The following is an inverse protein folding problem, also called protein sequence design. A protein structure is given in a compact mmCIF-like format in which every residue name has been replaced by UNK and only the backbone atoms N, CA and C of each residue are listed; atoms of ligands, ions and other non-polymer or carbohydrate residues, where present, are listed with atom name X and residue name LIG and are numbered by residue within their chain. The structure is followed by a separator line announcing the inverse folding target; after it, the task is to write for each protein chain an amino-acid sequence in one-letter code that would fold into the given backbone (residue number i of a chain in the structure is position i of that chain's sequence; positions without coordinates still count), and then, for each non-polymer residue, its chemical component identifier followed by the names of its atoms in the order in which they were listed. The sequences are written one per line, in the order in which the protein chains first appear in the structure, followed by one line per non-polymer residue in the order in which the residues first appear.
data_IF_847288409072
#
_entry.id   IF_847288409072
#
_cell.length_a   1.000
_cell.length_b   1.000
_cell.length_c   1.000
_cell.angle_alpha   90.00
_cell.angle_beta   90.00
_cell.angle_gamma   90.00
#
_symmetry.space_group_name_H-M   'P 1'
#
loop_
_entity.id
_entity.type
_entity.pdbx_description
1 polymer ?
#
# COMPACT_ATOMS: atom_id res chain seq x y z
N UNK A 1 -25.96 -6.88 1.36
CA UNK A 1 -24.98 -7.63 0.40
C UNK A 1 -24.32 -8.59 1.09
N UNK A 2 -23.82 -9.66 1.39
CA UNK A 2 -22.97 -10.51 2.03
C UNK A 2 -21.60 -10.22 1.79
N UNK A 3 -20.63 -9.37 2.94
CA UNK A 3 -19.27 -9.02 2.58
C UNK A 3 -18.43 -10.33 1.70
N UNK A 4 -17.32 -9.72 1.65
CA UNK A 4 -16.48 -10.28 0.74
C UNK A 4 -15.24 -11.01 1.89
N UNK A 5 -15.32 -12.23 2.33
CA UNK A 5 -14.61 -13.01 3.03
C UNK A 5 -13.63 -13.59 1.98
N UNK A 6 -12.44 -14.02 3.18
CA UNK A 6 -11.16 -14.30 2.29
C UNK A 6 -11.23 -15.82 1.43
N UNK A 7 -12.06 -16.16 2.26
CA UNK A 7 -12.78 -17.74 1.83
C UNK A 7 -13.20 -17.69 0.38
N UNK A 8 -13.93 -16.73 0.52
CA UNK A 8 -14.64 -16.55 -0.89
C UNK A 8 -13.56 -16.39 -1.86
N UNK A 9 -12.64 -15.08 -1.55
CA UNK A 9 -11.86 -14.58 -2.65
C UNK A 9 -10.53 -15.81 -2.78
N UNK A 10 -10.30 -16.96 -2.12
CA UNK A 10 -9.60 -17.65 -2.55
C UNK A 10 -10.17 -18.85 -3.21
N UNK A 11 -11.57 -18.76 -3.66
CA UNK A 11 -11.88 -19.18 -4.94
C UNK A 11 -11.72 -18.94 -6.55
N UNK A 12 -11.36 -17.73 -6.54
CA UNK A 12 -10.89 -17.06 -7.95
C UNK A 12 -9.01 -17.02 -8.39
N UNK A 13 -9.00 -16.60 -9.76
CA UNK A 13 -7.87 -16.88 -10.00
C UNK A 13 -7.22 -15.27 -9.74
N UNK A 14 -6.15 -14.89 -9.05
CA UNK A 14 -6.07 -13.55 -8.85
C UNK A 14 -4.60 -12.78 -9.77
N UNK A 15 -5.11 -11.24 -9.82
CA UNK A 15 -4.02 -10.72 -10.37
C UNK A 15 -3.96 -9.50 -9.39
N UNK A 16 -2.90 -9.30 -8.92
CA UNK A 16 -2.01 -8.78 -7.86
C UNK A 16 -0.81 -8.09 -8.48
N UNK A 17 -0.29 -7.36 -7.43
CA UNK A 17 0.96 -7.11 -7.38
C UNK A 17 2.34 -7.84 -7.06
N UNK A 18 3.27 -7.74 -7.87
CA UNK A 18 4.69 -8.41 -7.70
C UNK A 18 5.44 -8.73 -6.70
N UNK A 19 5.52 -10.04 -5.73
CA UNK A 19 6.33 -10.06 -4.83
C UNK A 19 7.67 -9.51 -5.02
N UNK A 20 7.49 -8.55 -3.89
CA UNK A 20 9.08 -7.76 -3.17
C UNK A 20 8.85 -6.46 -3.67
N UNK A 21 7.75 -5.64 -3.89
CA UNK A 21 7.93 -4.50 -4.50
C UNK A 21 6.89 -4.38 -2.59
N UNK A 22 6.36 -5.37 -1.96
CA UNK A 22 6.02 -4.53 -0.04
C UNK A 22 6.48 -5.71 0.93
N UNK A 23 7.83 -6.79 0.54
CA UNK A 23 8.06 -7.78 1.44
C UNK A 23 7.09 -8.78 1.32
N UNK A 24 7.12 -10.20 2.50
CA UNK A 24 5.60 -10.76 2.95
C UNK A 24 4.32 -9.67 3.08
N UNK A 25 3.91 -10.11 1.93
CA UNK A 25 2.47 -9.11 1.37
C UNK A 25 1.61 -9.10 2.71
N UNK A 26 1.23 -8.30 2.86
CA UNK A 26 -0.69 -8.35 3.32
C UNK A 26 -1.23 -9.30 2.90
N UNK A 27 -1.49 -9.49 1.79
CA UNK A 27 -1.70 -10.86 0.94
C UNK A 27 -1.51 -11.94 1.34
N UNK A 28 -0.47 -12.40 1.84
CA UNK A 28 0.18 -13.50 2.10
C UNK A 28 -0.22 -13.85 3.51
N UNK A 29 -0.05 -12.78 4.10
CA UNK A 29 0.02 -13.49 5.74
C UNK A 29 -2.04 -12.70 5.75
N UNK A 30 -2.75 -12.80 4.83
CA UNK A 30 -3.96 -12.44 4.98
C UNK A 30 -4.42 -14.31 5.03
N UNK A 31 -4.75 -14.51 3.58
CA UNK A 31 -4.50 -15.76 3.36
C UNK A 31 -3.84 -16.87 4.36
N UNK A 32 -2.49 -16.91 4.25
CA UNK A 32 -1.99 -17.73 5.23
C UNK A 32 -2.68 -17.79 6.86
N UNK A 33 -3.20 -16.82 6.88
CA UNK A 33 -3.66 -16.50 8.76
C UNK A 33 -5.33 -17.69 8.42
N UNK A 34 -5.99 -17.85 7.11
CA UNK A 34 -7.05 -18.46 6.83
C UNK A 34 -6.75 -19.83 6.56
N UNK A 35 -5.38 -20.35 6.61
CA UNK A 35 -4.59 -21.93 5.63
C UNK A 35 -5.34 -21.99 4.21
N UNK A 36 -5.41 -20.53 3.50
CA UNK A 36 -6.03 -20.58 1.79
C UNK A 36 -4.49 -20.67 1.47
N UNK A 37 -4.16 -21.50 0.67
CA UNK A 37 -3.17 -21.36 -0.97
C UNK A 37 -4.07 -19.93 -1.92
N UNK A 38 -3.23 -19.49 -2.00
CA UNK A 38 -3.95 -18.34 -3.11
C UNK A 38 -3.66 -18.50 -4.30
N UNK A 39 -4.30 -18.77 -5.38
CA UNK A 39 -4.38 -18.92 -6.73
C UNK A 39 -4.07 -17.76 -8.10
N UNK A 40 -2.87 -17.47 -7.36
CA UNK A 40 -2.57 -16.11 -8.01
C UNK A 40 -1.83 -16.22 -9.58
N UNK A 41 -2.83 -15.70 -10.85
CA UNK A 41 -2.48 -16.48 -12.23
C UNK A 41 -1.52 -15.35 -12.90
N UNK A 42 -1.24 -13.89 -12.38
CA UNK A 42 -1.21 -12.81 -12.70
C UNK A 42 -0.21 -11.98 -11.96
N UNK A 43 1.01 -11.27 -11.67
CA UNK A 43 1.58 -10.34 -11.27
C UNK A 43 2.23 -8.94 -11.87
N UNK A 44 1.93 -7.89 -11.52
CA UNK A 44 2.47 -6.83 -12.23
C UNK A 44 2.84 -5.94 -11.12
N UNK A 45 3.39 -4.95 -11.84
CA UNK A 45 4.06 -3.78 -10.73
C UNK A 45 2.78 -2.38 -10.69
N UNK A 46 1.97 -2.35 -11.48
CA UNK A 46 1.42 -1.29 -12.24
C UNK A 46 0.15 -1.52 -11.99
N UNK A 47 -1.11 -0.88 -11.29
CA UNK A 47 -2.34 -0.99 -10.87
C UNK A 47 -3.15 -1.30 -12.43
N UNK A 48 -2.51 -0.35 -13.84
CA UNK A 48 -2.98 -0.09 -14.42
C UNK A 48 -2.83 -1.43 -15.55
N UNK A 49 -1.64 -1.86 -15.37
CA UNK A 49 -1.56 -3.84 -15.43
C UNK A 49 -2.86 -4.52 -15.06
N UNK A 50 -2.68 -4.23 -13.75
CA UNK A 50 -3.76 -5.18 -13.38
C UNK A 50 -4.95 -4.81 -13.34
N UNK A 51 -5.52 -3.58 -14.12
CA UNK A 51 -7.11 -3.50 -14.38
C UNK A 51 -6.98 -3.99 -15.83
N UNK A 52 -6.07 -3.93 -17.10
CA UNK A 52 -6.21 -4.73 -17.97
C UNK A 52 -6.56 -5.74 -18.15
N UNK A 53 -5.95 -7.12 -17.09
CA UNK A 53 -6.27 -8.12 -17.31
C UNK A 53 -7.39 -8.59 -16.23
N UNK A 54 -7.64 -7.87 -15.60
CA UNK A 54 -9.18 -7.73 -15.49
C UNK A 54 -9.97 -7.57 -16.21
N UNK A 55 -10.17 -6.70 -16.91
CA UNK A 55 -11.00 -6.51 -17.65
C UNK A 55 -10.98 -7.55 -19.33
N UNK A 56 -9.60 -8.18 -19.25
CA UNK A 56 -9.63 -9.19 -20.06
C UNK A 56 -10.67 -10.43 -19.53
N UNK A 57 -10.77 -10.43 -18.19
CA UNK A 57 -11.28 -11.79 -17.85
C UNK A 57 -10.51 -12.51 -16.75
N UNK A 58 -9.25 -12.51 -16.80
CA UNK A 58 -8.21 -13.28 -16.28
C UNK A 58 -8.45 -13.53 -15.09
N UNK A 59 -9.04 -12.86 -14.22
CA UNK A 59 -9.29 -13.08 -12.88
C UNK A 59 -10.08 -11.58 -11.69
N UNK A 60 -9.55 -12.17 -10.25
CA UNK A 60 -10.29 -11.10 -9.28
C UNK A 60 -8.92 -10.21 -8.95
N UNK A 61 -9.03 -8.62 -9.13
CA UNK A 61 -7.72 -7.64 -9.13
C UNK A 61 -7.35 -7.49 -7.71
N UNK A 62 -6.64 -7.57 -6.97
CA UNK A 62 -6.07 -6.74 -5.59
C UNK A 62 -5.13 -6.07 -5.78
N UNK A 63 -5.94 -4.25 -5.68
CA UNK A 63 -4.91 -3.70 -6.06
C UNK A 63 -4.77 -1.90 -4.77
N UNK A 64 -4.38 -1.43 -4.79
CA UNK A 64 -4.90 0.03 -3.40
C UNK A 64 -6.02 0.88 -3.78
N UNK A 65 -6.64 1.10 -3.22
CA UNK A 65 -7.99 1.51 -3.15
C UNK A 65 -8.00 2.61 -3.87
N UNK A 66 -6.86 3.72 -3.89
CA UNK A 66 -6.39 4.72 -4.89
C UNK A 66 -6.14 5.08 -6.05
N UNK A 67 -5.81 3.68 -6.69
CA UNK A 67 -6.02 3.27 -8.02
C UNK A 67 -7.20 2.76 -8.64
N UNK A 68 -8.34 2.74 -7.91
CA UNK A 68 -9.20 2.77 -8.64
C UNK A 68 -9.91 4.18 -8.76
N UNK A 69 -10.41 4.83 -9.98
CA UNK A 69 -10.35 6.55 -10.31
C UNK A 69 -11.91 6.25 -10.85
N UNK A 70 -12.52 7.49 -11.30
CA UNK A 70 -13.88 7.54 -12.07
C UNK A 70 -13.18 6.87 -13.06
N UNK A 71 -12.83 7.20 -14.00
CA UNK A 71 -12.02 6.64 -15.19
C UNK A 71 -12.18 5.41 -15.26
N UNK A 72 -12.71 4.52 -13.98
CA UNK A 72 -12.40 2.95 -14.39
C UNK A 72 -14.00 2.41 -14.37
N UNK A 73 -15.19 3.27 -14.29
CA UNK A 73 -16.42 2.68 -14.15
C UNK A 73 -16.75 1.53 -14.77
N UNK A 74 -16.07 0.90 -15.70
CA UNK A 74 -16.06 -0.10 -16.27
C UNK A 74 -16.02 -1.63 -15.14
N UNK A 75 -15.27 -1.37 -14.11
CA UNK A 75 -15.03 -2.17 -13.17
C UNK A 75 -16.04 -2.19 -11.88
N UNK A 76 -15.84 -2.74 -11.07
CA UNK A 76 -16.88 -2.54 -9.52
C UNK A 76 -15.46 -3.09 -8.46
N UNK A 77 -15.44 -2.12 -7.74
CA UNK A 77 -14.68 -1.87 -6.61
C UNK A 77 -15.63 -2.39 -5.51
N UNK A 78 -15.08 -3.60 -4.89
CA UNK A 78 -15.37 -4.26 -3.77
C UNK A 78 -14.07 -4.02 -2.45
N UNK A 79 -14.80 -3.07 -1.27
CA UNK A 79 -13.97 -2.74 -0.47
C UNK A 79 -13.15 -4.27 0.36
N UNK A 80 -12.16 -4.58 0.72
CA UNK A 80 -11.05 -5.42 0.93
C UNK A 80 -10.27 -4.99 1.95
N UNK A 81 -10.58 -3.95 3.18
CA UNK A 81 -9.84 -3.16 3.95
C UNK A 81 -10.24 -4.12 5.16
N UNK A 82 -11.05 -5.02 5.78
CA UNK A 82 -11.13 -5.85 6.67
C UNK A 82 -10.10 -7.06 6.32
N UNK A 83 -10.12 -7.44 5.49
CA UNK A 83 -9.20 -8.86 5.00
C UNK A 83 -8.02 -8.00 5.23
N UNK A 84 -7.47 -7.52 4.73
CA UNK A 84 -5.85 -6.70 4.29
C UNK A 84 -5.56 -5.57 5.90
N UNK A 85 -4.24 -5.81 6.13
CA UNK A 85 -3.77 -4.76 6.82
C UNK A 85 -3.21 -3.71 6.20
N UNK A 86 -3.47 -2.78 6.51
CA UNK A 86 -3.20 -1.49 5.85
C UNK A 86 -1.61 -1.18 5.09
N UNK A 87 -1.60 -0.83 4.27
CA UNK A 87 -0.06 -0.95 4.18
C UNK A 87 0.54 0.44 4.54
N UNK A 88 1.86 0.88 4.96
CA UNK A 88 2.18 2.08 4.85
C UNK A 88 3.13 2.69 4.08
N UNK A 89 2.68 3.90 3.71
CA UNK A 89 3.71 4.42 2.48
C UNK A 89 4.66 5.21 3.06
N UNK A 90 5.69 5.55 2.87
CA UNK A 90 7.56 5.75 3.88
C UNK A 90 7.75 6.83 2.51
N UNK A 91 8.23 8.38 2.94
CA UNK A 91 9.69 8.72 2.50
C UNK A 91 10.78 8.70 2.93
N UNK A 92 11.88 8.10 2.46
CA UNK A 92 13.00 8.17 2.56
C UNK A 92 14.15 8.55 1.72
N UNK A 93 15.18 8.90 2.41
CA UNK A 93 16.52 9.93 2.00
C UNK A 93 17.45 9.39 2.92
N UNK A 94 19.14 9.69 1.97
CA UNK A 94 20.11 8.89 2.94
C UNK A 94 19.96 10.00 3.89
N UNK A 95 20.57 9.43 5.16
CA UNK A 95 21.16 10.18 6.37
C UNK A 95 21.96 11.36 6.02
N UNK A 96 23.19 11.35 4.98
CA UNK A 96 24.13 11.88 4.63
C UNK A 96 23.85 13.16 3.41
N UNK A 97 22.74 13.48 3.08
CA UNK A 97 22.00 13.91 1.84
C UNK A 97 21.52 15.12 2.95
N UNK A 98 21.86 16.76 2.52
CA UNK A 98 21.91 17.87 2.68
C UNK A 98 20.31 17.89 2.13
N UNK A 99 19.33 18.29 2.86
CA UNK A 99 17.70 18.89 2.33
C UNK A 99 17.93 19.99 2.44
N UNK A 100 17.36 20.69 0.79
CA UNK A 100 17.04 22.08 0.68
C UNK A 100 15.73 22.26 1.15
N UNK A 101 15.57 23.68 1.06
CA UNK A 101 14.47 23.90 1.76
C UNK A 101 13.34 23.36 0.72
N UNK A 102 13.06 23.42 -0.45
CA UNK A 102 12.69 22.92 -1.38
C UNK A 102 12.04 21.56 -1.07
N UNK A 103 13.36 20.73 -0.51
CA UNK A 103 12.81 19.00 0.00
C UNK A 103 11.83 19.31 1.09
N UNK A 104 11.87 20.15 2.11
CA UNK A 104 11.36 19.74 3.16
C UNK A 104 9.94 20.49 2.60
N UNK A 105 9.34 21.86 1.71
CA UNK A 105 8.53 21.99 1.22
C UNK A 105 7.69 20.87 0.29
N UNK A 106 8.52 20.36 -0.13
CA UNK A 106 8.05 19.07 -1.07
C UNK A 106 7.35 17.64 0.27
N UNK A 107 8.17 17.24 0.86
CA UNK A 107 7.57 16.40 1.91
C UNK A 107 6.49 16.67 3.01
N UNK A 108 6.33 18.32 3.41
CA UNK A 108 4.85 18.86 3.88
C UNK A 108 4.19 18.68 3.01
N UNK A 109 4.08 19.06 1.63
CA UNK A 109 3.18 19.19 0.75
C UNK A 109 2.47 17.87 0.18
N UNK A 110 3.53 16.49 0.27
CA UNK A 110 3.38 15.03 0.46
C UNK A 110 2.38 14.59 1.63
N UNK A 111 2.82 15.24 2.54
CA UNK A 111 2.24 14.74 3.89
C UNK A 111 2.28 15.53 4.84
N UNK A 112 1.03 16.05 5.51
CA UNK A 112 1.36 17.11 6.46
C UNK A 112 2.06 17.42 7.71
N UNK A 113 1.91 16.21 8.26
CA UNK A 113 2.50 15.97 9.50
C UNK A 113 3.97 16.10 9.35
N UNK A 114 4.45 16.06 7.98
CA UNK A 114 6.33 16.00 7.28
C UNK A 114 6.83 17.44 7.83
N UNK A 115 6.35 18.31 8.81
CA UNK A 115 6.74 19.75 8.53
C UNK A 115 8.13 19.93 9.07
N UNK A 116 8.95 20.67 8.47
CA UNK A 116 10.23 21.03 8.55
C UNK A 116 11.04 20.67 9.72
N UNK A 117 10.46 21.40 10.78
CA UNK A 117 11.12 21.21 12.18
C UNK A 117 10.74 19.23 12.86
N UNK A 118 10.02 18.34 12.39
CA UNK A 118 9.57 17.14 12.46
C UNK A 118 10.99 16.33 11.66
N UNK A 119 10.87 16.52 10.30
CA UNK A 119 11.65 16.09 9.59
C UNK A 119 13.20 16.80 10.29
N UNK A 120 13.75 17.77 10.80
CA UNK A 120 15.17 17.94 11.26
C UNK A 120 15.85 17.43 12.75
N UNK A 121 14.20 16.74 13.43
CA UNK A 121 13.96 16.07 14.40
C UNK A 121 14.39 14.56 13.70
N UNK A 122 14.02 14.38 12.98
CA UNK A 122 14.73 12.73 12.52
C UNK A 122 15.59 12.50 11.68
N UNK A 123 16.18 13.43 10.96
CA UNK A 123 17.42 13.97 10.81
C UNK A 123 18.58 13.58 11.72
N UNK A 124 18.42 13.93 12.98
CA UNK A 124 18.95 13.95 14.18
C UNK A 124 19.32 12.56 14.79
N UNK A 125 18.40 11.63 14.36
CA UNK A 125 18.50 9.96 15.01
C UNK A 125 19.19 9.06 13.96
N UNK A 126 19.43 8.55 14.54
CA UNK A 126 20.42 7.78 13.81
C UNK A 126 20.09 6.34 13.55
N UNK A 127 18.73 5.89 13.96
CA UNK A 127 18.64 4.40 13.69
C UNK A 127 17.04 4.67 13.36
N UNK A 128 16.24 3.48 12.80
CA UNK A 128 15.44 3.55 12.11
C UNK A 128 13.90 3.47 13.13
N UNK A 129 14.26 2.55 14.22
CA UNK A 129 13.10 2.60 15.14
C UNK A 129 13.04 3.63 16.05
N UNK A 130 14.25 4.76 16.42
CA UNK A 130 14.31 5.98 16.99
C UNK A 130 13.20 6.54 16.16
N UNK A 131 13.08 6.83 14.93
CA UNK A 131 12.44 6.96 13.88
C UNK A 131 11.08 6.90 13.91
N UNK A 132 10.74 5.45 13.81
CA UNK A 132 9.51 5.02 14.27
C UNK A 132 8.68 5.55 15.61
N UNK A 133 9.66 5.90 16.70
CA UNK A 133 8.99 6.35 18.24
C UNK A 133 8.44 7.88 18.00
N UNK A 134 9.57 8.62 17.06
CA UNK A 134 9.02 9.94 16.72
C UNK A 134 7.66 9.70 16.22
N UNK A 135 7.15 8.77 15.61
CA UNK A 135 5.30 8.75 14.82
C UNK A 135 4.75 8.20 15.47
N UNK A 136 4.76 7.83 16.57
CA UNK A 136 4.09 6.30 17.41
C UNK A 136 2.66 7.07 17.61
N UNK A 137 3.12 8.43 18.24
CA UNK A 137 1.63 8.86 18.36
C UNK A 137 1.22 10.10 17.53
N UNK A 138 1.37 9.89 16.29
CA UNK A 138 0.69 10.77 14.78
C UNK A 138 -0.11 9.87 14.54
N UNK A 139 -1.80 10.12 14.19
CA UNK A 139 -2.38 9.86 13.38
C UNK A 139 -2.16 9.94 12.03
N UNK A 140 -2.08 9.38 11.12
CA UNK A 140 -2.37 9.25 9.48
C UNK A 140 -3.14 9.46 8.72
N UNK A 141 -3.19 9.90 7.64
CA UNK A 141 -4.58 9.90 6.57
C UNK A 141 -4.19 8.46 6.40
N UNK A 142 -5.72 7.91 6.33
CA UNK A 142 -5.72 7.02 4.98
C UNK A 142 -6.40 7.37 4.25
N UNK A 143 -6.24 6.41 2.60
CA UNK A 143 -5.93 6.81 1.28
C UNK A 143 -6.83 5.61 0.74
#
# INVERSE_FOLDING_TARGET
MKELTIEELGKYPLVTYTFGFTGVSDLDSAFNSAGILPNIVFTATDADVIKTYVRLGLGVGIMASMAHTALDADLVLIDASHLFRPSMTNIAFKHSTFLRNYMYDFMEYFSPHLTRSVVEKAERLRDNNSVKKLFEGIELETK
#
